data_IF_456327263078
#
_entry.id   IF_456327263078
#
_cell.length_a   1.000
_cell.length_b   1.000
_cell.length_c   1.000
_cell.angle_alpha   90.00
_cell.angle_beta   90.00
_cell.angle_gamma   90.00
#
_symmetry.space_group_name_H-M   'P 1'
#
loop_
_entity.id
_entity.type
_entity.pdbx_description
1 polymer ?
#
# COMPACT_ATOMS: atom_id res chain seq x y z
N UNK A 1 -23.68 22.59 -8.58
CA UNK A 1 -23.38 23.39 -7.97
C UNK A 1 -23.09 22.58 -6.49
N UNK A 2 -24.58 21.67 -5.75
CA UNK A 2 -24.09 20.96 -4.65
C UNK A 2 -22.98 20.70 -4.13
N UNK A 3 -22.66 19.29 -5.18
CA UNK A 3 -21.15 19.25 -4.90
C UNK A 3 -19.80 19.78 -4.69
N UNK A 4 -19.44 21.28 -5.71
CA UNK A 4 -18.58 22.02 -5.44
C UNK A 4 -18.59 22.79 -4.61
N UNK A 5 -19.80 23.17 -3.96
CA UNK A 5 -20.25 23.84 -2.52
C UNK A 5 -19.89 22.60 -1.22
N UNK A 6 -19.97 21.65 -0.96
CA UNK A 6 -19.82 20.73 -0.27
C UNK A 6 -18.10 20.58 -0.04
N UNK A 7 -17.47 20.49 -1.74
CA UNK A 7 -16.04 20.55 -1.97
C UNK A 7 -15.53 21.74 -1.05
N UNK A 8 -16.27 23.09 -1.44
CA UNK A 8 -15.64 24.36 -1.18
C UNK A 8 -15.53 24.34 0.13
N UNK A 9 -16.75 24.05 1.16
CA UNK A 9 -17.19 23.88 2.79
C UNK A 9 -15.59 23.29 3.46
N UNK A 10 -15.75 21.63 2.69
CA UNK A 10 -14.42 21.55 3.17
C UNK A 10 -13.61 22.06 3.01
N UNK A 11 -12.87 22.56 2.46
CA UNK A 11 -11.56 23.36 2.06
C UNK A 11 -11.67 24.64 2.87
N UNK A 12 -13.05 25.22 2.68
CA UNK A 12 -12.74 26.52 3.67
C UNK A 12 -13.12 27.25 5.06
N UNK A 13 -13.43 25.82 5.42
CA UNK A 13 -14.48 26.17 6.75
C UNK A 13 -13.18 25.58 8.17
N UNK A 14 -11.72 26.40 7.82
CA UNK A 14 -11.28 26.30 9.19
C UNK A 14 -10.48 25.74 9.54
N UNK A 15 -9.51 26.19 9.93
CA UNK A 15 -8.18 25.39 10.01
C UNK A 15 -7.64 23.72 9.34
N UNK A 16 -6.66 23.11 9.65
CA UNK A 16 -6.08 22.47 8.76
C UNK A 16 -6.37 20.54 9.11
N UNK A 17 -7.91 20.10 9.33
CA UNK A 17 -8.60 19.68 9.64
C UNK A 17 -8.21 18.38 8.75
N UNK A 18 -7.66 17.01 9.62
CA UNK A 18 -7.70 15.71 8.45
C UNK A 18 -9.22 15.24 7.94
N UNK A 19 -8.75 15.05 6.76
CA UNK A 19 -10.50 14.10 6.46
C UNK A 19 -10.08 13.19 6.00
N UNK A 20 -11.56 12.47 7.27
CA UNK A 20 -12.13 10.98 7.33
C UNK A 20 -13.33 10.82 6.29
N UNK A 21 -12.75 9.46 5.81
CA UNK A 21 -13.94 8.99 5.15
C UNK A 21 -14.29 7.26 5.08
N UNK A 22 -15.42 7.28 5.20
CA UNK A 22 -15.54 6.01 5.93
C UNK A 22 -15.99 4.65 4.64
N UNK A 23 -15.47 3.53 4.95
CA UNK A 23 -16.50 2.58 2.95
C UNK A 23 -16.65 1.19 4.17
N UNK A 24 -17.89 0.90 3.49
CA UNK A 24 -18.46 -0.46 4.55
C UNK A 24 -19.33 -1.01 3.41
N UNK A 25 -19.00 -1.99 2.82
CA UNK A 25 -19.56 -3.40 1.68
C UNK A 25 -21.07 -3.25 2.49
N UNK A 26 -21.29 -3.62 2.88
CA UNK A 26 -22.49 -3.93 3.81
C UNK A 26 -23.82 -2.95 4.04
N UNK A 27 -22.87 -1.51 4.75
CA UNK A 27 -24.00 -0.16 5.02
C UNK A 27 -23.69 0.71 3.91
N UNK A 28 -22.63 0.87 3.20
CA UNK A 28 -21.95 1.85 2.44
C UNK A 28 -23.18 2.21 1.11
N UNK A 29 -22.84 2.84 0.57
CA UNK A 29 -23.52 2.98 -1.34
C UNK A 29 -22.63 4.23 -1.63
N UNK A 30 -22.65 3.88 -2.98
CA UNK A 30 -21.37 4.51 -4.05
C UNK A 30 -22.50 5.80 -4.84
N UNK A 31 -23.67 5.40 -4.47
CA UNK A 31 -24.72 6.43 -5.15
C UNK A 31 -25.27 7.56 -3.93
N UNK A 32 -25.56 7.06 -3.06
CA UNK A 32 -26.05 8.27 -1.81
C UNK A 32 -25.09 8.31 -0.60
N UNK A 33 -24.16 7.38 -0.57
CA UNK A 33 -23.47 7.94 0.57
C UNK A 33 -22.32 8.79 0.60
N UNK A 34 -22.01 10.23 1.40
CA UNK A 34 -21.41 11.03 1.43
C UNK A 34 -20.01 10.72 2.24
N UNK A 35 -19.32 9.48 2.38
CA UNK A 35 -18.27 8.94 2.78
C UNK A 35 -18.44 9.60 4.67
N UNK A 36 -19.14 9.95 5.28
CA UNK A 36 -19.23 10.32 7.11
C UNK A 36 -19.37 8.71 7.27
N UNK A 37 -19.30 8.85 8.59
CA UNK A 37 -19.44 6.88 9.25
C UNK A 37 -20.61 7.17 9.32
N UNK A 38 -21.59 7.32 9.42
CA UNK A 38 -23.27 7.18 9.05
C UNK A 38 -23.41 7.22 7.79
N UNK A 39 -22.70 7.18 6.59
CA UNK A 39 -23.27 6.94 5.32
C UNK A 39 -22.02 7.14 4.63
N UNK A 40 -21.39 5.95 4.97
CA UNK A 40 -19.80 5.10 4.22
C UNK A 40 -20.52 5.16 2.53
N UNK A 41 -19.31 5.46 1.77
CA UNK A 41 -19.19 4.79 0.32
C UNK A 41 -19.05 3.03 0.36
N UNK A 42 -19.56 2.34 -0.47
CA UNK A 42 -20.11 1.18 -0.54
C UNK A 42 -18.51 0.26 -0.74
N UNK A 43 -17.53 1.36 -1.90
CA UNK A 43 -16.10 0.85 -2.47
C UNK A 43 -15.14 1.74 -2.05
N UNK A 44 -13.77 1.09 -1.60
CA UNK A 44 -13.19 2.22 -1.82
C UNK A 44 -12.26 3.05 -2.44
N UNK A 45 -12.47 2.54 -3.79
CA UNK A 45 -12.09 3.52 -4.88
C UNK A 45 -13.34 4.26 -5.37
N UNK A 46 -14.73 4.62 -4.83
CA UNK A 46 -15.11 5.83 -4.37
C UNK A 46 -14.68 6.59 -3.44
N UNK A 47 -14.57 6.12 -2.28
CA UNK A 47 -13.90 7.05 -1.50
C UNK A 47 -12.46 7.84 -1.82
N UNK A 48 -11.65 7.36 -2.65
CA UNK A 48 -10.30 7.66 -3.54
C UNK A 48 -11.14 8.78 -4.42
N UNK A 49 -12.27 8.75 -5.18
CA UNK A 49 -12.75 9.71 -5.84
C UNK A 49 -13.28 10.81 -5.14
N UNK A 50 -13.44 11.15 -3.93
CA UNK A 50 -13.70 12.11 -3.26
C UNK A 50 -12.75 12.44 -2.97
N UNK A 51 -11.34 12.52 -3.17
CA UNK A 51 -10.19 13.34 -2.30
C UNK A 51 -10.16 14.28 -3.12
N UNK A 52 -9.79 15.54 -3.02
CA UNK A 52 -9.67 16.62 -3.36
C UNK A 52 -8.26 16.69 -4.20
N UNK A 53 -8.14 17.51 -5.41
CA UNK A 53 -6.94 17.67 -6.42
C UNK A 53 -6.21 18.50 -5.81
N UNK A 54 -6.97 19.83 -4.66
CA UNK A 54 -5.83 20.96 -4.32
C UNK A 54 -5.07 20.10 -3.25
N UNK A 55 -4.22 20.97 -2.72
CA UNK A 55 -3.32 20.86 -1.54
C UNK A 55 -4.02 20.55 -0.08
N UNK A 56 -3.86 19.51 0.16
CA UNK A 56 -4.56 18.83 1.09
C UNK A 56 -4.10 18.27 2.58
N UNK A 57 -4.83 18.75 3.40
CA UNK A 57 -4.59 18.07 4.92
C UNK A 57 -4.33 16.55 4.57
N UNK A 58 -3.72 15.74 5.95
CA UNK A 58 -3.93 14.63 6.40
C UNK A 58 -5.32 14.15 5.73
N UNK A 59 -5.52 12.62 5.24
CA UNK A 59 -6.77 12.05 4.76
C UNK A 59 -6.23 10.67 5.61
N UNK A 60 -7.71 9.77 5.83
CA UNK A 60 -7.77 8.63 6.04
C UNK A 60 -9.10 8.29 5.58
N UNK A 61 -8.72 7.02 4.89
CA UNK A 61 -10.05 6.19 4.47
C UNK A 61 -10.02 5.36 5.39
N UNK A 62 -11.01 4.79 6.35
CA UNK A 62 -11.60 3.89 7.08
C UNK A 62 -12.20 2.84 6.59
N UNK A 63 -11.81 1.74 6.87
CA UNK A 63 -12.55 0.45 5.69
C UNK A 63 -13.06 -0.58 6.26
N UNK A 64 -14.41 -0.74 7.04
CA UNK A 64 -14.97 -1.55 7.77
C UNK A 64 -14.93 -3.16 6.85
N UNK A 65 -14.41 -4.32 7.84
CA UNK A 65 -14.21 -5.67 7.55
C UNK A 65 -15.03 -6.06 6.56
N UNK A 66 -14.50 -6.90 5.75
CA UNK A 66 -14.76 -7.25 4.69
C UNK A 66 -14.11 -7.68 3.14
N UNK A 67 -14.54 -7.93 2.40
CA UNK A 67 -13.84 -8.43 0.66
C UNK A 67 -13.59 -7.15 -0.39
N UNK A 68 -13.14 -6.52 0.08
CA UNK A 68 -12.78 -5.40 -1.34
C UNK A 68 -12.17 -5.70 -2.63
N UNK A 69 -13.39 -6.54 -3.91
CA UNK A 69 -12.07 -7.36 -4.72
C UNK A 69 -12.24 -6.13 -5.91
N UNK A 70 -11.50 -5.04 -5.80
CA UNK A 70 -11.84 -4.05 -6.12
C UNK A 70 -10.16 -3.87 -6.65
N UNK A 71 -9.63 -3.17 -7.28
CA UNK A 71 -8.14 -2.76 -8.14
C UNK A 71 -8.31 -0.77 -7.93
N UNK A 72 -8.17 -0.60 -6.47
CA UNK A 72 -7.78 0.68 -6.09
C UNK A 72 -6.69 1.51 -7.07
N UNK A 73 -6.54 3.17 -7.29
CA UNK A 73 -5.86 3.92 -8.20
C UNK A 73 -6.47 4.94 -7.27
N UNK A 74 -5.00 5.29 -7.06
CA UNK A 74 -4.68 6.83 -6.67
C UNK A 74 -3.81 7.90 -7.33
N UNK A 75 -4.35 8.68 -8.03
CA UNK A 75 -3.92 9.45 -9.28
C UNK A 75 -3.35 10.88 -9.41
N UNK A 76 -2.14 11.38 -9.78
CA UNK A 76 -2.30 12.66 -9.46
C UNK A 76 -2.83 13.74 -8.46
N UNK A 77 -2.80 12.40 -7.23
CA UNK A 77 -3.04 13.79 -5.59
C UNK A 77 -1.93 13.90 -4.81
N UNK A 78 -1.73 15.46 -4.65
CA UNK A 78 -1.07 16.13 -3.69
C UNK A 78 -1.67 15.65 -2.28
N UNK A 79 -1.15 14.95 -1.32
CA UNK A 79 -1.68 15.33 -0.26
C UNK A 79 -0.51 15.14 1.53
N UNK A 80 -0.91 16.05 2.61
CA UNK A 80 0.27 15.70 3.42
C UNK A 80 0.61 14.60 3.58
N UNK A 81 -0.87 13.55 4.01
CA UNK A 81 -1.03 12.48 4.14
C UNK A 81 -1.78 11.72 3.60
N UNK A 82 -1.47 10.34 3.05
CA UNK A 82 -2.78 9.63 2.98
C UNK A 82 -2.70 8.23 3.23
N UNK A 83 -3.83 8.05 4.17
CA UNK A 83 -4.04 7.08 5.18
C UNK A 83 -4.65 6.07 5.02
N UNK A 84 -4.62 4.70 4.47
CA UNK A 84 -5.96 3.48 3.94
C UNK A 84 -5.92 2.65 5.54
N UNK A 85 -6.67 2.49 5.91
CA UNK A 85 -6.73 1.33 6.56
C UNK A 85 -8.27 0.47 7.32
N UNK A 86 -7.87 -0.65 8.36
CA UNK A 86 -9.47 -0.78 8.96
C UNK A 86 -10.13 0.32 9.55
N UNK A 87 -10.89 0.33 9.56
CA UNK A 87 -11.74 1.37 10.79
C UNK A 87 -11.40 0.59 12.34
N UNK A 88 -11.52 -0.76 12.55
CA UNK A 88 -11.46 -1.33 13.54
C UNK A 88 -10.06 -1.69 13.88
N UNK A 89 -9.85 -1.11 15.52
CA UNK A 89 -8.07 -1.39 15.82
C UNK A 89 -7.63 -2.95 15.68
N UNK A 90 -6.64 -2.94 14.83
CA UNK A 90 -5.98 -4.07 14.74
C UNK A 90 -4.64 -4.70 15.25
N UNK A 91 -4.02 -3.37 16.49
CA UNK A 91 -3.12 -3.52 17.03
C UNK A 91 -3.25 -4.93 17.76
N UNK A 92 -3.82 -5.74 17.91
CA UNK A 92 -3.74 -6.86 18.76
C UNK A 92 -3.72 -8.48 17.50
N UNK A 93 -3.60 -8.26 16.68
CA UNK A 93 -3.91 -8.97 15.35
C UNK A 93 -2.13 -9.42 14.90
N UNK A 94 -1.98 -10.80 14.77
CA UNK A 94 -0.61 -11.17 13.92
C UNK A 94 -0.94 -11.58 12.78
N UNK A 95 -0.46 -10.84 11.50
CA UNK A 95 -0.80 -11.24 10.25
C UNK A 95 0.00 -12.31 9.94
N UNK A 96 0.87 -13.24 10.84
CA UNK A 96 1.39 -14.58 10.84
C UNK A 96 0.18 -15.48 11.17
N UNK A 97 -1.02 -15.14 12.09
CA UNK A 97 -1.58 -16.22 12.55
C UNK A 97 -3.46 -16.23 12.19
N UNK A 98 -3.10 -14.60 11.64
CA UNK A 98 -4.60 -14.32 11.65
C UNK A 98 -5.19 -13.98 9.99
N UNK A 99 -6.07 -13.88 9.56
CA UNK A 99 -6.46 -12.90 8.31
C UNK A 99 -6.59 -11.30 9.18
N UNK A 100 -6.11 -10.81 7.77
CA UNK A 100 -6.99 -9.46 8.30
C UNK A 100 -8.40 -9.04 8.09
N UNK A 101 -9.01 -7.89 8.61
CA UNK A 101 -10.43 -7.83 8.62
C UNK A 101 -10.73 -7.75 7.26
N UNK A 102 -10.01 -6.21 6.75
CA UNK A 102 -10.05 -5.74 5.50
C UNK A 102 -9.21 -6.53 4.48
N UNK A 103 -9.68 -7.21 3.24
CA UNK A 103 -9.25 -8.27 1.75
C UNK A 103 -9.17 -6.71 0.65
N UNK A 104 -8.61 -7.01 0.29
CA UNK A 104 -8.38 -6.20 -1.00
C UNK A 104 -7.37 -6.92 -2.37
N UNK A 105 -7.84 -6.55 -3.77
CA UNK A 105 -7.40 -6.61 -4.38
C UNK A 105 -5.77 -6.00 -5.04
N UNK A 106 -6.34 -4.95 -4.91
CA UNK A 106 -4.68 -4.04 -5.36
C UNK A 106 -4.91 -2.88 -4.89
N UNK A 107 -3.57 -2.39 -4.89
CA UNK A 107 -3.68 -1.06 -4.75
C UNK A 107 -2.28 0.10 -4.86
N UNK A 108 -2.74 1.14 -5.60
CA UNK A 108 -1.50 1.60 -6.41
C UNK A 108 -2.03 3.06 -6.26
N UNK A 109 -0.47 3.69 -5.59
CA UNK A 109 -0.39 5.29 -5.90
C UNK A 109 0.55 5.34 -6.93
N UNK A 110 0.35 6.56 -7.97
CA UNK A 110 0.13 6.86 -9.73
C UNK A 110 0.34 8.12 -9.61
N UNK A 111 2.10 8.73 -9.54
CA UNK A 111 2.34 10.45 -9.39
C UNK A 111 2.11 10.60 -8.59
N UNK A 112 1.82 9.86 -7.49
CA UNK A 112 1.29 10.58 -5.85
C UNK A 112 2.40 11.60 -5.01
N UNK A 113 2.30 12.66 -4.58
CA UNK A 113 3.02 13.51 -3.55
C UNK A 113 2.52 13.30 -2.05
N UNK A 114 3.61 13.33 -1.37
CA UNK A 114 2.94 12.92 0.38
C UNK A 114 3.43 11.82 0.76
N UNK A 115 3.15 11.55 2.35
CA UNK A 115 3.34 10.27 3.14
C UNK A 115 2.21 9.42 2.60
N UNK A 116 2.18 7.91 2.07
CA UNK A 116 0.92 7.48 2.46
C UNK A 116 1.46 6.17 3.42
N UNK A 117 0.59 5.85 4.35
CA UNK A 117 0.20 4.98 5.12
C UNK A 117 -1.13 4.14 4.51
N UNK A 118 -0.35 2.56 4.40
CA UNK A 118 -1.52 1.26 4.41
C UNK A 118 -1.15 0.02 5.50
N UNK A 119 -2.29 0.39 5.94
CA UNK A 119 -2.08 -0.40 7.55
C UNK A 119 -3.64 -1.88 7.65
N UNK A 120 -2.74 -3.00 7.95
CA UNK A 120 -4.01 -3.58 8.60
C UNK A 120 -4.99 -4.25 7.31
N UNK A 121 -4.17 -4.22 5.91
CA UNK A 121 -5.07 -4.91 4.92
C UNK A 121 -4.65 -6.42 4.53
N UNK A 122 -5.12 -7.32 3.95
CA UNK A 122 -4.94 -8.59 3.37
C UNK A 122 -4.77 -8.25 2.00
N UNK A 123 -3.90 -8.43 1.18
CA UNK A 123 -4.36 -8.55 -0.30
C UNK A 123 -4.51 -10.18 -0.80
N UNK A 124 -5.77 -9.79 -1.76
CA UNK A 124 -6.18 -11.47 -2.26
C UNK A 124 -6.71 -11.40 -3.33
N UNK A 125 -7.10 -12.57 -3.98
CA UNK A 125 -7.54 -12.25 -5.49
C UNK A 125 -6.21 -12.06 -6.41
N UNK A 126 -4.86 -11.89 -5.99
CA UNK A 126 -3.78 -11.56 -6.94
C UNK A 126 -3.43 -11.72 -7.82
N UNK A 127 -3.74 -13.05 -8.53
CA UNK A 127 -3.79 -14.02 -10.12
C UNK A 127 -5.03 -12.97 -10.96
N UNK A 128 -6.13 -11.97 -10.58
CA UNK A 128 -6.75 -10.91 -11.23
C UNK A 128 -5.95 -9.75 -11.01
N UNK A 129 -5.51 -9.64 -10.69
CA UNK A 129 -4.86 -8.16 -9.96
C UNK A 129 -4.13 -7.35 -11.16
N UNK A 130 -3.84 -6.28 -11.15
CA UNK A 130 -3.31 -5.53 -12.83
C UNK A 130 -2.38 -5.63 -12.57
N UNK A 131 -1.34 -5.26 -13.75
CA UNK A 131 -0.03 -5.66 -14.06
C UNK A 131 0.68 -4.26 -14.48
N UNK A 132 1.74 -4.00 -14.19
CA UNK A 132 2.68 -3.30 -14.71
C UNK A 132 3.72 -3.81 -15.28
N UNK A 133 4.03 -3.28 -16.61
CA UNK A 133 5.07 -3.94 -17.62
C UNK A 133 4.97 -5.61 -17.43
N UNK A 134 3.69 -6.16 -17.08
CA UNK A 134 3.40 -7.65 -17.39
C UNK A 134 4.14 -8.48 -15.84
N UNK A 135 4.49 -7.51 -15.02
CA UNK A 135 4.16 -7.91 -13.73
C UNK A 135 3.23 -7.45 -12.62
N UNK A 136 2.32 -8.75 -12.70
CA UNK A 136 1.52 -8.76 -11.30
C UNK A 136 1.53 -7.96 -10.23
N UNK A 137 0.85 -7.06 -9.54
CA UNK A 137 1.29 -6.72 -7.85
C UNK A 137 0.16 -6.34 -6.90
N UNK A 138 0.30 -6.09 -5.63
CA UNK A 138 -0.66 -6.40 -4.43
C UNK A 138 -0.42 -5.14 -4.29
N UNK A 139 0.66 -4.04 -3.81
CA UNK A 139 0.60 -3.22 -3.55
C UNK A 139 1.56 -2.33 -4.58
N UNK A 140 1.08 -1.29 -5.27
CA UNK A 140 2.19 -0.06 -6.13
C UNK A 140 2.33 1.05 -5.38
N UNK A 141 3.54 1.23 -5.79
CA UNK A 141 4.02 3.03 -5.97
C UNK A 141 4.65 2.96 -7.22
N UNK A 142 4.41 4.23 -7.92
CA UNK A 142 5.19 4.71 -9.09
C UNK A 142 5.28 6.00 -9.28
N UNK A 143 6.23 6.90 -9.53
CA UNK A 143 6.55 8.32 -9.71
C UNK A 143 6.18 9.40 -8.39
N UNK A 144 6.62 9.31 -7.43
CA UNK A 144 6.37 9.87 -6.49
C UNK A 144 6.19 9.49 -4.86
N UNK A 145 5.97 10.12 -3.96
CA UNK A 145 5.94 10.00 -2.65
C UNK A 145 6.79 9.05 -1.60
N UNK A 146 6.16 8.78 -0.53
CA UNK A 146 6.41 7.85 0.19
C UNK A 146 5.92 7.07 1.16
N UNK A 147 5.81 5.68 0.75
CA UNK A 147 4.49 4.57 1.30
C UNK A 147 5.42 4.10 2.24
N UNK A 148 4.76 3.98 3.47
CA UNK A 148 4.90 3.01 4.55
C UNK A 148 3.81 1.92 4.34
N UNK A 149 4.25 0.82 4.71
CA UNK A 149 3.45 -0.29 4.69
C UNK A 149 3.20 -1.17 6.24
N UNK A 150 2.56 -1.23 6.90
CA UNK A 150 2.82 -1.72 8.33
C UNK A 150 1.68 -2.33 8.54
N UNK A 151 1.48 -3.85 9.26
CA UNK A 151 0.95 -4.83 9.77
C UNK A 151 -0.28 -5.61 8.24
N UNK A 152 0.10 -4.72 7.30
CA UNK A 152 -0.37 -6.07 5.95
C UNK A 152 -0.23 -7.56 5.84
N UNK A 153 -1.00 -8.06 5.54
CA UNK A 153 -0.64 -9.27 4.67
C UNK A 153 -0.36 -9.77 3.65
N UNK A 154 0.01 -10.58 3.16
CA UNK A 154 0.40 -11.03 1.68
C UNK A 154 0.58 -12.61 1.17
N UNK A 155 -0.53 -13.09 1.16
CA UNK A 155 -0.41 -14.59 1.81
C UNK A 155 -0.82 -15.78 0.62
N UNK A 156 -1.78 -15.46 -0.36
CA UNK A 156 -1.75 -15.87 -1.48
C UNK A 156 -0.50 -16.89 -2.15
N UNK A 157 -0.72 -17.70 -2.61
CA UNK A 157 0.52 -18.77 -3.52
C UNK A 157 0.75 -17.97 -5.33
N UNK A 158 1.77 -17.30 -5.08
CA UNK A 158 2.11 -16.27 -6.14
C UNK A 158 3.51 -16.70 -6.63
N UNK A 159 3.85 -17.86 -6.01
CA UNK A 159 5.24 -17.86 -6.49
C UNK A 159 5.48 -18.44 -7.76
N UNK A 160 4.54 -18.98 -8.56
CA UNK A 160 4.50 -19.76 -9.95
C UNK A 160 3.69 -18.52 -10.77
N UNK A 161 3.62 -17.10 -10.54
CA UNK A 161 3.41 -16.11 -11.34
C UNK A 161 3.90 -14.94 -11.60
N UNK A 162 4.82 -14.30 -12.45
CA UNK A 162 5.57 -12.56 -13.12
C UNK A 162 4.72 -12.05 -11.92
N UNK A 163 4.99 -11.64 -11.11
CA UNK A 163 4.62 -10.74 -9.22
C UNK A 163 5.41 -10.53 -8.60
N UNK A 164 4.43 -9.41 -8.11
CA UNK A 164 5.82 -8.53 -6.97
C UNK A 164 4.80 -8.39 -5.65
N UNK A 165 4.98 -8.76 -4.51
CA UNK A 165 3.82 -8.34 -3.26
C UNK A 165 4.10 -6.81 -3.58
N UNK A 166 4.97 -6.38 -2.99
CA UNK A 166 5.22 -4.56 -3.26
C UNK A 166 6.00 -4.35 -4.00
N UNK A 167 5.81 -3.29 -5.03
CA UNK A 167 6.42 -2.63 -6.42
C UNK A 167 6.45 -1.22 -6.24
N UNK A 168 7.69 -0.40 -6.45
CA UNK A 168 8.50 1.00 -5.94
C UNK A 168 8.57 1.06 -6.83
N UNK A 169 9.09 1.95 -7.54
CA UNK A 169 9.20 2.53 -9.09
C UNK A 169 9.37 4.08 -9.19
N UNK A 170 10.34 4.69 -9.56
CA UNK A 170 10.68 6.01 -10.37
C UNK A 170 11.11 6.67 -8.81
N UNK A 171 11.28 8.12 -8.74
CA UNK A 171 11.53 8.39 -7.89
C UNK A 171 10.42 8.87 -6.70
N UNK A 172 10.44 7.46 -6.35
CA UNK A 172 9.13 7.03 -5.03
C UNK A 172 10.09 6.27 -4.07
N UNK A 173 9.86 6.23 -2.98
CA UNK A 173 10.35 5.53 -1.56
C UNK A 173 9.25 4.91 -1.06
N UNK A 174 9.79 3.57 -0.19
CA UNK A 174 9.02 2.80 0.42
C UNK A 174 9.39 2.44 2.03
N UNK A 175 8.75 1.74 2.31
CA UNK A 175 9.14 1.23 3.82
C UNK A 175 8.06 0.01 4.32
N UNK A 176 9.29 -0.90 3.92
CA UNK A 176 8.28 -2.25 4.95
C UNK A 176 8.52 -2.18 6.35
N UNK A 177 7.39 -2.08 7.21
CA UNK A 177 7.51 -2.13 8.48
C UNK A 177 7.27 -3.65 8.97
N UNK A 178 8.23 -3.80 10.33
CA UNK A 178 7.98 -5.21 10.67
C UNK A 178 6.73 -5.90 11.14
N UNK A 179 5.97 -5.46 11.03
CA UNK A 179 4.41 -6.34 11.39
C UNK A 179 3.45 -6.96 10.14
N UNK A 180 4.58 -6.51 9.15
CA UNK A 180 3.85 -7.30 8.17
C UNK A 180 3.67 -9.06 7.79
N UNK A 181 3.28 -9.43 7.04
CA UNK A 181 3.42 -11.05 6.56
C UNK A 181 3.30 -11.10 5.53
N UNK A 182 4.34 -11.96 4.82
CA UNK A 182 4.96 -12.08 3.22
C UNK A 182 4.93 -14.14 3.20
N UNK A 183 3.80 -14.53 2.29
CA UNK A 183 3.78 -15.91 2.47
C UNK A 183 3.80 -16.15 1.02
N UNK A 184 4.62 -17.34 0.56
CA UNK A 184 4.37 -17.57 -0.71
C UNK A 184 4.47 -16.63 -1.80
N UNK A 185 5.30 -15.25 -2.04
CA UNK A 185 4.92 -14.70 -2.78
C UNK A 185 6.31 -15.22 -3.36
N UNK A 186 6.24 -14.50 -5.49
CA UNK A 186 7.36 -14.76 -6.05
C UNK A 186 8.57 -14.11 -5.76
N UNK A 187 8.27 -12.50 -5.55
CA UNK A 187 8.92 -11.28 -5.21
C UNK A 187 7.99 -10.65 -4.01
N UNK A 188 8.90 -10.63 -2.69
CA UNK A 188 8.36 -9.78 -1.76
C UNK A 188 8.16 -8.21 -2.28
N UNK A 189 9.64 -7.82 -2.60
CA UNK A 189 9.88 -6.09 -2.45
C UNK A 189 10.57 -6.20 -3.93
N UNK A 190 9.81 -5.79 -4.84
CA UNK A 190 10.95 -5.14 -5.77
C UNK A 190 10.67 -3.33 -5.96
N UNK A 191 12.42 -2.79 -6.22
CA UNK A 191 12.43 -1.54 -6.32
C UNK A 191 13.51 -1.33 -7.82
N UNK A 192 12.11 -0.60 -8.28
CA UNK A 192 12.62 -0.35 -9.68
C UNK A 192 12.81 0.87 -10.28
N UNK A 193 14.33 1.24 -11.41
CA UNK A 193 14.27 2.58 -11.73
C UNK A 193 14.36 3.86 -10.93
N UNK A 194 15.37 3.59 -10.26
CA UNK A 194 15.58 5.12 -9.06
C UNK A 194 14.85 5.19 -8.19
N UNK A 195 13.89 3.96 -7.73
CA UNK A 195 13.01 4.21 -6.56
C UNK A 195 14.32 3.36 -5.18
N UNK A 196 13.32 3.75 -4.56
CA UNK A 196 14.04 3.79 -2.83
C UNK A 196 13.31 2.68 -1.95
N UNK A 197 13.88 1.47 -1.14
CA UNK A 197 12.91 1.01 -0.45
C UNK A 197 13.97 0.77 0.84
N UNK A 198 13.28 0.99 1.92
CA UNK A 198 13.83 0.51 3.11
C UNK A 198 12.83 -0.86 4.02
N UNK A 199 13.77 -2.16 3.87
CA UNK A 199 12.90 -3.08 4.87
C UNK A 199 13.56 -3.15 6.14
N UNK A 200 12.52 -3.21 6.75
CA UNK A 200 12.77 -3.44 8.50
C UNK A 200 12.89 -4.77 8.65
N UNK A 201 14.10 -4.86 9.30
CA UNK A 201 14.59 -6.55 9.58
C UNK A 201 13.80 -7.13 10.46
N UNK A 202 12.38 -7.29 11.00
CA UNK A 202 11.74 -8.00 11.62
C UNK A 202 10.21 -8.13 11.00
N UNK A 203 10.52 -7.79 9.85
CA UNK A 203 9.18 -8.30 8.96
C UNK A 203 9.27 -9.88 8.77
N UNK A 204 8.00 -10.26 8.73
CA UNK A 204 7.75 -12.22 8.91
C UNK A 204 7.46 -12.93 7.72
N UNK A 205 7.62 -13.77 7.45
CA UNK A 205 7.19 -14.83 6.42
C UNK A 205 8.13 -16.08 5.52
N UNK A 206 8.10 -16.75 4.92
CA UNK A 206 8.59 -18.15 4.67
C UNK A 206 8.09 -18.54 3.29
N UNK A 207 8.13 -19.42 3.06
CA UNK A 207 8.32 -20.28 1.52
C UNK A 207 8.07 -19.12 0.29
N UNK A 208 9.19 -17.58 -0.01
CA UNK A 208 8.78 -16.90 -1.04
C UNK A 208 9.56 -17.29 -1.88
N UNK A 209 9.75 -16.99 -2.84
CA UNK A 209 10.99 -17.04 -3.96
C UNK A 209 12.22 -16.02 -4.00
N UNK A 210 11.89 -15.25 -4.41
CA UNK A 210 12.20 -13.59 -4.14
C UNK A 210 11.91 -12.81 -2.62
N UNK A 211 12.83 -12.68 -1.77
CA UNK A 211 12.91 -11.68 -0.77
C UNK A 211 12.45 -10.26 -1.14
N UNK A 212 14.23 -9.52 -1.32
CA UNK A 212 14.54 -8.44 -2.11
C UNK A 212 15.24 -8.47 -3.45
N UNK A 213 14.17 -7.79 -4.62
CA UNK A 213 14.92 -7.77 -6.17
C UNK A 213 14.69 -5.72 -6.04
N UNK A 214 16.19 -5.56 -6.32
CA UNK A 214 16.52 -4.54 -6.89
C UNK A 214 17.32 -4.36 -8.11
N UNK A 215 16.54 -3.45 -9.42
CA UNK A 215 16.85 -3.58 -10.53
C UNK A 215 16.85 -1.97 -11.02
N UNK A 216 18.40 -1.49 -11.04
CA UNK A 216 18.26 -0.07 -11.21
C UNK A 216 18.08 1.00 -10.28
N UNK A 217 17.59 0.40 -8.82
CA UNK A 217 17.21 0.91 -7.48
C UNK A 217 18.59 1.07 -6.50
N UNK A 218 17.89 1.30 -5.54
CA UNK A 218 18.28 0.85 -4.14
C UNK A 218 17.18 0.71 -2.83
N UNK A 219 17.98 -0.53 -2.41
CA UNK A 219 17.42 -0.96 -0.87
C UNK A 219 18.14 -1.04 0.04
N UNK A 220 17.70 -0.88 1.06
CA UNK A 220 18.40 -0.97 2.37
C UNK A 220 17.59 -2.09 3.33
N UNK A 221 18.65 -2.45 4.11
CA UNK A 221 17.80 -3.47 5.04
C UNK A 221 18.20 -5.05 4.20
N UNK A 222 17.78 -5.95 5.28
CA UNK A 222 17.51 -7.44 4.42
C UNK A 222 16.50 -8.05 5.80
N UNK A 223 15.74 -9.34 4.93
CA UNK A 223 14.81 -10.35 5.29
C UNK A 223 15.88 -11.14 6.27
N UNK A 224 15.23 -11.98 7.09
CA UNK A 224 15.45 -12.92 7.75
C UNK A 224 15.80 -14.23 7.35
N UNK A 225 17.25 -15.07 7.50
CA UNK A 225 17.58 -16.17 6.97
C UNK A 225 16.27 -17.32 6.87
N UNK A 226 16.04 -17.89 5.58
CA UNK A 226 14.77 -18.83 5.91
C UNK A 226 13.48 -18.19 5.24
N UNK A 227 13.53 -16.93 5.18
CA UNK A 227 12.48 -15.92 4.96
C UNK A 227 12.68 -16.48 3.13
N UNK A 228 13.21 -16.23 1.99
CA UNK A 228 13.21 -16.97 0.83
C UNK A 228 13.97 -17.51 0.33
N UNK A 229 13.65 -18.48 -0.69
CA UNK A 229 14.85 -18.95 -1.47
C UNK A 229 15.91 -18.16 -1.93
N UNK A 230 15.71 -17.16 -2.52
CA UNK A 230 16.58 -15.75 -2.84
C UNK A 230 16.62 -15.14 -1.92
N UNK A 231 17.10 -14.62 -0.90
CA UNK A 231 16.41 -13.45 -0.08
C UNK A 231 17.24 -11.77 -1.01
N UNK A 232 18.16 -11.93 -1.73
CA UNK A 232 18.74 -10.63 -2.51
C UNK A 232 18.90 -11.15 -3.82
N UNK A 233 18.31 -10.05 -4.68
CA UNK A 233 18.32 -10.55 -6.31
C UNK A 233 18.72 -8.91 -6.66
N UNK A 234 20.15 -8.52 -7.40
CA UNK A 234 20.20 -7.73 -7.73
C UNK A 234 20.46 -7.74 -9.38
N UNK A 235 19.64 -6.76 -10.15
CA UNK A 235 19.66 -6.81 -11.45
C UNK A 235 20.02 -5.50 -12.09
N UNK A 236 21.01 -5.19 -13.09
CA UNK A 236 20.98 -3.74 -13.70
C UNK A 236 22.29 -3.29 -12.82
N UNK A 237 21.99 -2.14 -13.01
CA UNK A 237 22.77 -0.91 -11.51
C UNK A 237 22.05 -1.03 -10.25
N UNK A 238 21.34 -2.00 -10.10
CA UNK A 238 20.76 -2.42 -8.42
C UNK A 238 21.77 -2.41 -7.03
N UNK A 239 21.17 -1.60 -6.45
CA UNK A 239 22.67 -1.83 -5.04
C UNK A 239 21.09 -2.43 -3.89
N UNK A 240 21.32 -3.59 -3.25
CA UNK A 240 21.43 -3.82 -2.24
C UNK A 240 22.12 -3.58 -0.49
N UNK A 241 21.75 -2.43 0.25
CA UNK A 241 22.63 -2.20 1.24
C UNK A 241 22.50 -2.79 2.52
N UNK A 242 22.61 -4.33 3.15
CA UNK A 242 22.93 -4.65 4.20
C UNK A 242 23.21 -4.56 5.63
N UNK A 243 24.25 -3.69 5.67
CA UNK A 243 25.32 -3.50 6.30
C UNK A 243 26.15 -2.03 5.66
N UNK A 244 26.17 -1.15 6.79
CA UNK A 244 27.25 0.07 6.30
C UNK A 244 28.50 -0.19 6.73
N UNK A 245 29.78 -0.22 5.89
CA UNK A 245 30.50 -0.47 5.80
C UNK A 245 31.72 1.01 6.06
N UNK A 246 31.92 1.70 6.97
CA UNK A 246 32.85 2.99 6.71
C UNK A 246 33.66 2.73 5.82
N UNK A 247 33.68 3.27 4.91
CA UNK A 247 35.26 3.51 4.07
C UNK A 247 36.35 4.08 4.75
N UNK A 248 37.38 3.63 5.41
CA UNK A 248 38.57 3.98 6.92
C UNK A 248 39.20 4.66 5.31
#
# INVERSE_FOLDING_TARGET
VAQLNNSVETIIGGSADWINLYVSADLGSDQIGDGSEEKPFATIQMAVNQIPLVSIPGISIWVDDGVYLEDVFIRNVSATTIHIGPKNDTSVIDPSKSDMPVKLRSLTFYQCKGFFKVTGLQFVDTINAPKNSGLIYSLMLLQGGYLSVDKCKFAEDNRNLTSAAIYTEGLSASNVYNSCYFYRQNIVVYANLMSQVLISQQTSGKENTTGARSKDAIIRGKFPVGFADINEDVKGLGLIITKGTVLS
#
